data_IF_067639813476
#
_entry.id   IF_067639813476
#
_cell.length_a   1.000
_cell.length_b   1.000
_cell.length_c   1.000
_cell.angle_alpha   90.00
_cell.angle_beta   90.00
_cell.angle_gamma   90.00
#
_symmetry.space_group_name_H-M   'P 1'
#
loop_
_entity.id
_entity.type
_entity.pdbx_description
1 polymer ?
#
# COMPACT_ATOMS: atom_id res chain seq x y z
N UNK A 1 -18.43 -2.41 26.61
CA UNK A 1 -18.82 -3.33 24.92
C UNK A 1 -19.51 -2.23 23.83
N UNK A 2 -18.67 -1.04 23.16
CA UNK A 2 -19.08 -0.41 22.63
C UNK A 2 -18.89 -0.70 20.91
N UNK A 3 -19.77 -1.63 20.13
CA UNK A 3 -19.58 -1.20 18.79
C UNK A 3 -19.53 -0.47 17.81
N UNK A 4 -19.09 0.25 18.09
CA UNK A 4 -19.19 1.53 17.09
C UNK A 4 -20.39 1.26 15.54
N UNK A 5 -21.69 2.23 15.77
CA UNK A 5 -22.67 2.21 15.18
C UNK A 5 -21.99 1.95 13.80
N UNK A 6 -21.59 2.56 13.11
CA UNK A 6 -21.05 2.44 12.16
C UNK A 6 -20.60 1.30 10.89
N UNK A 7 -20.23 0.55 12.49
CA UNK A 7 -19.40 -0.62 11.96
C UNK A 7 -20.79 -1.97 11.44
N UNK A 8 -21.75 -1.73 12.19
CA UNK A 8 -23.13 -2.55 12.55
C UNK A 8 -23.82 -2.39 10.81
N UNK A 9 -23.82 -0.87 10.65
CA UNK A 9 -24.32 -0.26 9.76
C UNK A 9 -23.94 -0.87 8.13
N UNK A 10 -22.39 -0.69 8.66
CA UNK A 10 -21.40 -1.44 7.05
C UNK A 10 -22.10 -2.65 6.94
N UNK A 11 -21.62 -3.41 8.52
CA UNK A 11 -22.17 -5.07 8.32
C UNK A 11 -23.27 -5.40 7.30
N UNK A 12 -24.61 -4.70 7.51
CA UNK A 12 -25.79 -4.94 7.43
C UNK A 12 -25.88 -4.46 5.93
N UNK A 13 -24.90 -3.64 5.41
CA UNK A 13 -25.64 -3.24 4.56
C UNK A 13 -25.03 -4.30 3.32
N UNK A 14 -23.57 -4.69 3.41
CA UNK A 14 -22.49 -6.03 2.99
C UNK A 14 -23.27 -7.29 2.99
N UNK A 15 -23.99 -7.82 4.10
CA UNK A 15 -25.08 -8.51 4.27
C UNK A 15 -26.12 -8.98 3.46
N UNK A 16 -26.84 -7.87 2.88
CA UNK A 16 -28.51 -6.97 2.31
C UNK A 16 -27.80 -6.95 1.21
N UNK A 17 -26.55 -7.18 0.43
CA UNK A 17 -25.90 -6.73 -0.95
C UNK A 17 -25.54 -8.22 -0.72
N UNK A 18 -25.29 -9.12 -0.61
CA UNK A 18 -24.83 -10.56 -0.52
C UNK A 18 -26.14 -11.28 -0.80
N UNK A 19 -27.27 -10.87 -0.06
CA UNK A 19 -28.23 -11.75 -0.09
C UNK A 19 -28.61 -11.33 -0.97
N UNK A 20 -28.91 -10.30 -1.69
CA UNK A 20 -29.62 -10.31 -2.98
C UNK A 20 -28.91 -10.57 -4.40
N UNK A 21 -27.71 -10.63 -3.92
CA UNK A 21 -26.45 -11.07 -5.26
C UNK A 21 -26.68 -12.38 -5.21
N UNK A 22 -27.20 -13.14 -4.37
CA UNK A 22 -27.12 -14.68 -4.42
C UNK A 22 -28.49 -15.13 -4.53
N UNK A 23 -29.46 -14.54 -4.41
CA UNK A 23 -30.51 -14.39 -4.89
C UNK A 23 -30.90 -14.13 -6.38
N UNK A 24 -30.12 -13.24 -6.72
CA UNK A 24 -29.86 -13.11 -8.24
C UNK A 24 -29.53 -13.98 -9.12
N UNK A 25 -28.52 -15.05 -8.55
CA UNK A 25 -27.47 -15.80 -8.85
C UNK A 25 -28.54 -16.98 -9.33
N UNK A 26 -29.16 -17.40 -8.03
CA UNK A 26 -30.15 -18.49 -8.04
C UNK A 26 -30.90 -18.30 -9.11
N UNK A 27 -31.72 -17.20 -10.03
CA UNK A 27 -32.72 -17.18 -10.21
C UNK A 27 -32.17 -17.00 -11.53
N UNK A 28 -30.75 -16.62 -11.98
CA UNK A 28 -30.07 -16.54 -13.33
C UNK A 28 -29.85 -18.08 -13.66
N UNK A 29 -29.34 -18.56 -12.59
CA UNK A 29 -29.01 -20.05 -12.66
C UNK A 29 -30.39 -21.21 -13.17
N UNK A 30 -31.71 -20.84 -12.72
CA UNK A 30 -32.90 -21.08 -12.83
C UNK A 30 -33.80 -21.11 -13.69
N UNK A 31 -33.93 -20.05 -14.13
CA UNK A 31 -34.54 -19.84 -15.37
C UNK A 31 -34.19 -18.73 -16.30
N UNK A 32 -33.08 -18.47 -16.20
CA UNK A 32 -32.19 -18.18 -17.89
C UNK A 32 -31.49 -18.86 -18.40
N UNK A 33 -31.15 -19.54 -17.78
CA UNK A 33 -30.26 -20.93 -18.49
C UNK A 33 -31.14 -21.58 -19.25
N UNK A 34 -31.95 -21.81 -19.91
CA UNK A 34 -32.48 -22.48 -21.18
C UNK A 34 -31.91 -22.11 -22.44
N UNK A 35 -31.52 -23.13 -22.81
CA UNK A 35 -30.88 -23.92 -24.01
C UNK A 35 -31.61 -24.28 -25.11
N UNK A 36 -31.62 -23.62 -26.59
CA UNK A 36 -32.21 -24.04 -27.37
C UNK A 36 -31.26 -24.45 -28.56
N UNK A 37 -30.05 -24.15 -28.53
CA UNK A 37 -28.69 -24.28 -29.47
C UNK A 37 -27.54 -24.24 -28.60
N UNK A 38 -26.47 -25.43 -29.22
CA UNK A 38 -25.18 -25.53 -28.91
C UNK A 38 -24.58 -24.33 -28.72
N UNK A 39 -24.28 -23.22 -29.56
CA UNK A 39 -23.81 -21.60 -29.89
C UNK A 39 -24.15 -21.31 -28.64
N UNK A 40 -25.75 -21.11 -28.24
CA UNK A 40 -26.18 -20.33 -27.21
C UNK A 40 -26.02 -20.65 -26.04
N UNK A 41 -25.71 -22.50 -25.83
CA UNK A 41 -25.09 -22.97 -24.34
C UNK A 41 -23.73 -22.23 -24.30
N UNK A 42 -22.72 -21.99 -25.35
CA UNK A 42 -21.42 -21.93 -24.75
C UNK A 42 -21.35 -20.42 -24.39
N UNK A 43 -22.00 -19.33 -25.31
CA UNK A 43 -22.14 -17.93 -24.60
C UNK A 43 -23.14 -17.90 -23.63
N UNK A 44 -24.23 -18.46 -23.24
CA UNK A 44 -24.85 -18.25 -22.22
C UNK A 44 -23.84 -18.50 -21.08
N UNK A 45 -23.15 -20.02 -21.19
CA UNK A 45 -22.39 -20.54 -20.34
C UNK A 45 -21.18 -19.58 -19.53
N UNK A 46 -20.40 -18.83 -20.75
CA UNK A 46 -19.44 -17.72 -20.77
C UNK A 46 -20.00 -16.45 -19.64
N UNK A 47 -20.74 -16.36 -20.36
CA UNK A 47 -21.53 -15.16 -19.54
C UNK A 47 -21.64 -15.68 -18.02
N UNK A 48 -21.99 -16.28 -18.02
CA UNK A 48 -22.50 -16.88 -16.12
C UNK A 48 -21.20 -16.96 -15.89
N UNK A 49 -20.22 -17.85 -16.41
CA UNK A 49 -18.81 -17.38 -15.48
C UNK A 49 -18.17 -16.40 -15.44
N UNK A 50 -18.44 -15.42 -16.23
CA UNK A 50 -17.63 -14.22 -15.80
C UNK A 50 -18.66 -13.31 -14.92
N UNK A 51 -19.92 -13.63 -14.65
CA UNK A 51 -21.01 -13.33 -13.60
C UNK A 51 -20.89 -13.82 -12.06
N UNK A 52 -20.24 -15.34 -12.28
CA UNK A 52 -19.56 -16.10 -11.08
C UNK A 52 -18.30 -15.37 -10.55
N UNK A 53 -17.40 -14.78 -11.88
CA UNK A 53 -16.21 -14.81 -11.21
C UNK A 53 -16.02 -12.97 -10.60
N UNK A 54 -17.40 -12.20 -10.87
CA UNK A 54 -17.84 -11.15 -10.47
C UNK A 54 -18.02 -10.97 -8.93
N UNK A 55 -19.47 -12.57 -8.95
CA UNK A 55 -19.48 -12.21 -7.65
C UNK A 55 -18.75 -12.89 -6.65
N UNK A 56 -17.80 -14.00 -7.14
CA UNK A 56 -16.49 -14.35 -6.02
C UNK A 56 -15.55 -12.69 -5.93
N UNK A 57 -15.51 -12.02 -6.74
CA UNK A 57 -14.36 -10.88 -6.53
C UNK A 57 -15.08 -10.04 -5.28
N UNK A 58 -16.69 -9.91 -5.56
CA UNK A 58 -17.57 -8.96 -4.54
C UNK A 58 -17.40 -9.61 -3.06
N UNK A 59 -17.27 -10.85 -2.92
CA UNK A 59 -17.48 -11.49 -1.48
C UNK A 59 -15.91 -11.49 -0.86
N UNK A 60 -14.79 -11.59 -1.80
CA UNK A 60 -13.16 -11.58 -1.41
C UNK A 60 -13.35 -9.45 -0.92
N UNK A 61 -13.61 -8.93 -2.23
CA UNK A 61 -13.65 -7.48 -1.48
C UNK A 61 -14.40 -6.96 -0.19
N UNK A 62 -15.44 -7.35 -0.05
CA UNK A 62 -16.31 -7.27 1.36
C UNK A 62 -15.25 -7.78 2.52
N UNK A 63 -14.44 -9.02 2.07
CA UNK A 63 -14.20 -9.98 3.23
C UNK A 63 -12.96 -9.20 3.75
N UNK A 64 -12.28 -8.08 2.88
CA UNK A 64 -10.87 -7.21 3.24
C UNK A 64 -11.57 -6.04 3.68
N UNK A 65 -12.99 -5.22 3.70
CA UNK A 65 -13.23 -4.21 3.49
C UNK A 65 -14.07 -4.26 5.13
N UNK A 66 -14.48 -5.29 5.39
CA UNK A 66 -15.04 -5.52 6.88
C UNK A 66 -14.17 -5.91 7.68
N UNK A 67 -12.98 -6.26 7.61
CA UNK A 67 -11.87 -6.28 8.76
C UNK A 67 -11.07 -5.46 8.50
N UNK A 68 -11.32 -4.03 8.54
CA UNK A 68 -10.65 -2.67 8.21
C UNK A 68 -8.80 -3.12 9.93
N UNK A 69 -7.90 -3.08 9.86
CA UNK A 69 -6.75 -3.30 10.19
C UNK A 69 -6.73 -1.74 10.72
N UNK A 70 -7.51 -1.21 11.89
CA UNK A 70 -7.47 -0.22 12.64
C UNK A 70 -5.82 -0.38 13.46
N UNK A 71 -4.89 -0.09 13.01
CA UNK A 71 -3.45 0.33 13.56
C UNK A 71 -3.72 2.06 14.36
N UNK A 72 -3.39 1.73 15.62
CA UNK A 72 -3.69 3.10 16.91
C UNK A 72 -2.27 3.37 16.26
N UNK A 73 -2.51 4.79 16.53
CA UNK A 73 -0.99 5.40 16.59
C UNK A 73 -0.45 4.94 18.58
N UNK A 74 0.54 4.39 18.45
CA UNK A 74 0.92 4.30 19.48
C UNK A 74 2.01 5.03 19.85
N UNK A 75 1.99 6.01 20.80
CA UNK A 75 2.89 6.92 21.69
C UNK A 75 4.33 5.80 21.94
N UNK A 76 5.13 7.01 21.48
CA UNK A 76 6.37 6.71 21.74
C UNK A 76 6.86 6.97 23.52
N UNK A 77 7.76 5.69 24.06
CA UNK A 77 7.86 6.13 25.72
C UNK A 77 8.31 7.68 25.64
N UNK A 78 7.94 8.35 26.84
CA UNK A 78 7.91 9.90 27.25
C UNK A 78 10.03 10.02 27.33
N UNK A 79 10.66 8.91 27.78
CA UNK A 79 12.12 8.40 28.04
C UNK A 79 12.27 8.38 26.32
N UNK A 80 13.09 9.21 25.96
CA UNK A 80 13.93 9.10 24.69
C UNK A 80 15.28 8.65 24.60
N UNK A 81 15.71 8.31 25.87
CA UNK A 81 17.20 6.98 25.87
C UNK A 81 16.63 6.05 24.80
N UNK A 82 15.19 5.31 25.75
CA UNK A 82 14.45 3.93 24.89
C UNK A 82 14.36 3.92 23.53
N UNK A 83 14.54 4.98 23.08
CA UNK A 83 14.10 5.70 21.46
C UNK A 83 14.80 4.36 20.44
N UNK A 84 14.30 3.68 19.52
CA UNK A 84 15.21 2.98 18.82
C UNK A 84 16.11 4.22 17.56
N UNK A 85 17.53 3.28 17.10
CA UNK A 85 17.96 4.36 16.21
C UNK A 85 17.13 4.08 14.91
N UNK A 86 16.87 5.06 14.26
CA UNK A 86 16.33 4.74 12.78
C UNK A 86 17.29 5.79 11.86
N UNK A 87 17.41 4.43 10.90
CA UNK A 87 17.61 5.35 9.74
C UNK A 87 17.06 5.81 8.73
N UNK A 88 17.13 6.30 7.96
CA UNK A 88 15.89 7.64 7.16
C UNK A 88 16.68 7.31 5.91
N UNK A 89 16.14 6.37 4.87
CA UNK A 89 16.64 6.22 3.25
C UNK A 89 15.53 7.04 2.24
N UNK A 90 16.28 7.83 1.89
CA UNK A 90 15.86 9.06 0.62
C UNK A 90 15.98 8.44 -0.78
N UNK A 91 15.56 7.57 -2.02
CA UNK A 91 15.97 7.44 -3.20
C UNK A 91 15.85 8.31 -3.69
N UNK A 92 16.64 8.62 -4.74
CA UNK A 92 16.09 9.52 -5.76
C UNK A 92 17.11 8.75 -7.17
N UNK A 93 16.35 9.51 -8.12
CA UNK A 93 16.25 8.28 -9.62
C UNK A 93 16.55 9.41 -10.61
N UNK A 94 15.28 10.30 -11.11
CA UNK A 94 15.58 11.39 -11.47
C UNK A 94 14.74 12.63 -11.58
N UNK A 95 14.38 13.19 -10.11
CA UNK A 95 13.65 13.80 -9.70
C UNK A 95 14.62 15.16 -9.82
N UNK A 96 14.01 16.40 -10.08
CA UNK A 96 14.96 17.73 -9.92
C UNK A 96 15.35 17.75 -8.49
N UNK A 97 16.24 18.90 -8.05
CA UNK A 97 17.70 18.71 -7.29
C UNK A 97 16.60 19.48 -6.07
N UNK A 98 15.44 20.44 -6.74
CA UNK A 98 14.99 21.57 -5.92
C UNK A 98 13.97 20.30 -4.96
N UNK A 99 13.06 19.41 -5.35
CA UNK A 99 12.25 18.48 -4.68
C UNK A 99 12.50 17.39 -3.92
N UNK A 100 14.13 17.16 -4.08
CA UNK A 100 15.23 16.39 -3.11
C UNK A 100 15.55 16.88 -2.41
N UNK A 101 15.92 18.05 -2.36
CA UNK A 101 16.17 18.93 -1.55
C UNK A 101 14.94 19.28 -0.25
N UNK A 102 13.63 19.91 -0.68
CA UNK A 102 13.27 20.07 -0.06
C UNK A 102 12.57 18.59 0.99
N UNK A 103 12.50 17.39 0.56
CA UNK A 103 12.16 16.21 1.12
C UNK A 103 13.81 15.78 1.80
N UNK A 104 14.99 15.98 1.42
CA UNK A 104 15.58 16.43 2.72
C UNK A 104 15.84 17.04 3.81
N UNK A 105 15.40 18.52 3.84
CA UNK A 105 15.03 19.63 4.72
C UNK A 105 13.71 19.10 5.85
N UNK A 106 13.11 18.68 5.07
CA UNK A 106 11.53 18.11 5.55
C UNK A 106 11.86 16.74 7.07
N UNK A 107 12.78 15.73 6.30
CA UNK A 107 13.39 14.52 6.92
C UNK A 107 14.41 15.36 8.09
N UNK A 108 14.42 16.41 8.15
CA UNK A 108 15.53 16.80 9.30
C UNK A 108 15.03 17.19 10.19
N UNK A 109 13.78 17.98 9.40
CA UNK A 109 12.47 18.84 10.40
C UNK A 109 11.92 17.55 11.52
N UNK A 110 12.11 16.94 11.34
CA UNK A 110 11.47 15.27 12.20
C UNK A 110 11.97 15.90 13.85
N UNK A 111 10.82 15.80 14.57
CA UNK A 111 11.14 15.75 15.90
C UNK A 111 11.72 14.04 16.51
N UNK A 112 12.87 14.29 16.32
CA UNK A 112 13.78 13.19 16.58
C UNK A 112 15.16 13.41 17.13
N UNK A 113 15.67 12.51 18.33
CA UNK A 113 17.00 13.02 18.52
C UNK A 113 17.75 13.04 17.53
N UNK A 114 18.78 13.84 17.33
CA UNK A 114 19.57 13.88 16.07
C UNK A 114 20.79 12.83 16.43
N UNK A 115 21.11 12.33 17.56
CA UNK A 115 22.16 11.54 17.76
C UNK A 115 21.71 10.15 17.50
N UNK A 116 20.31 9.76 17.36
CA UNK A 116 19.77 8.60 16.96
C UNK A 116 19.23 8.58 15.98
N UNK A 117 18.95 9.56 15.05
CA UNK A 117 18.62 10.05 13.90
C UNK A 117 19.68 9.67 12.66
N UNK A 118 19.53 8.95 11.74
CA UNK A 118 20.89 9.08 10.62
C UNK A 118 19.45 9.28 9.28
N UNK A 119 20.21 10.00 8.19
CA UNK A 119 19.42 10.39 7.27
C UNK A 119 20.64 9.86 6.11
N UNK A 120 20.27 8.91 4.72
CA UNK A 120 20.88 8.22 3.65
C UNK A 120 20.22 8.63 2.47
N UNK A 121 20.99 9.59 1.42
CA UNK A 121 20.53 9.90 0.54
C UNK A 121 20.84 8.81 -0.57
N UNK A 122 19.97 8.61 -1.46
CA UNK A 122 20.58 7.28 -2.68
C UNK A 122 20.33 7.60 -3.79
N UNK A 123 21.29 8.27 -4.45
CA UNK A 123 21.13 8.56 -5.67
C UNK A 123 21.43 7.64 -6.86
N UNK A 124 20.99 6.85 -7.99
CA UNK A 124 21.00 6.20 -8.53
C UNK A 124 21.43 6.70 -9.74
N UNK A 125 20.89 8.38 -10.07
CA UNK A 125 21.08 9.11 -11.46
C UNK A 125 22.52 9.14 -11.64
N UNK A 126 23.47 9.00 -10.88
CA UNK A 126 24.98 9.80 -10.81
C UNK A 126 25.37 11.13 -11.42
N UNK A 127 24.36 11.85 -10.39
CA UNK A 127 24.88 13.43 -10.77
C UNK A 127 25.54 14.01 -9.87
N UNK A 128 26.90 14.88 -10.15
CA UNK A 128 27.65 15.40 -9.82
C UNK A 128 26.92 16.68 -8.24
N UNK A 129 25.89 17.00 -9.20
CA UNK A 129 24.72 17.77 -7.87
C UNK A 129 24.60 17.47 -6.78
N UNK A 130 24.59 16.52 -7.08
CA UNK A 130 23.61 16.02 -5.86
C UNK A 130 24.90 15.37 -4.41
N UNK A 131 26.29 14.78 -5.13
CA UNK A 131 27.64 15.47 -4.18
C UNK A 131 27.36 16.64 -3.62
N UNK A 132 27.35 17.53 -4.44
CA UNK A 132 27.49 19.13 -4.12
C UNK A 132 26.74 19.21 -2.64
N UNK A 133 25.68 18.46 -3.16
CA UNK A 133 24.09 19.10 -2.59
C UNK A 133 24.58 18.09 -1.08
N UNK A 134 25.45 17.11 -1.06
CA UNK A 134 25.13 16.15 0.04
C UNK A 134 26.26 17.09 1.52
N UNK A 135 27.25 17.37 0.29
CA UNK A 135 28.55 18.25 1.18
C UNK A 135 28.07 19.06 1.66
N UNK A 136 27.29 20.44 0.89
CA UNK A 136 26.71 21.20 1.55
C UNK A 136 25.77 21.58 2.86
N UNK A 137 24.84 20.00 2.68
CA UNK A 137 24.37 19.67 3.93
C UNK A 137 24.76 19.37 5.19
N UNK A 138 26.10 18.71 5.28
CA UNK A 138 26.67 18.30 5.89
C UNK A 138 26.58 16.95 6.70
N UNK A 139 25.92 16.22 6.26
CA UNK A 139 25.12 14.84 6.72
C UNK A 139 25.97 13.97 5.59
N UNK A 140 26.51 12.81 6.32
CA UNK A 140 26.87 11.51 6.42
C UNK A 140 26.25 10.58 5.02
N UNK A 141 26.43 11.29 3.86
CA UNK A 141 26.05 10.39 2.40
C UNK A 141 26.84 9.47 1.93
N UNK A 142 26.86 8.52 2.97
CA UNK A 142 27.22 7.22 2.47
C UNK A 142 27.04 6.76 0.54
N UNK A 143 28.23 7.35 -0.04
CA UNK A 143 27.79 6.40 -1.64
C UNK A 143 27.17 5.13 -1.54
N UNK A 144 26.42 4.45 -1.39
CA UNK A 144 26.13 3.36 -1.29
C UNK A 144 26.73 2.58 -2.55
N UNK A 145 27.13 1.72 -2.39
CA UNK A 145 28.41 1.68 -3.41
C UNK A 145 27.61 0.72 -4.58
N UNK A 146 27.99 1.42 -5.78
CA UNK A 146 27.49 0.60 -7.27
C UNK A 146 27.17 -0.76 -6.84
N UNK A 147 25.46 -0.70 -7.43
CA UNK A 147 25.10 -2.18 -7.53
C UNK A 147 23.77 -2.39 -8.29
N UNK A 148 24.12 -2.72 -9.96
CA UNK A 148 23.49 -2.93 -10.87
C UNK A 148 21.56 -3.48 -10.37
N UNK A 149 21.28 -3.29 -9.54
CA UNK A 149 20.00 -4.31 -8.92
C UNK A 149 18.78 -3.03 -8.50
N UNK A 150 17.63 -2.82 -9.59
CA UNK A 150 16.60 -2.05 -9.08
C UNK A 150 16.56 -1.95 -7.73
N UNK A 151 16.07 -1.01 -7.04
CA UNK A 151 15.32 -0.16 -5.19
C UNK A 151 15.10 -1.39 -4.19
N UNK A 152 15.26 -2.46 -4.42
CA UNK A 152 15.04 -3.85 -3.52
C UNK A 152 16.12 -4.51 -3.06
N UNK A 153 17.67 -3.98 -3.89
CA UNK A 153 18.93 -4.97 -3.26
C UNK A 153 19.40 -3.80 -2.28
N UNK A 154 18.99 -2.54 -2.22
CA UNK A 154 19.84 -1.86 -1.31
C UNK A 154 19.32 -1.41 0.06
N UNK A 155 17.76 -2.02 -0.16
CA UNK A 155 17.60 -2.28 1.64
C UNK A 155 18.00 -3.67 2.37
N UNK A 156 18.55 -4.28 2.04
CA UNK A 156 18.58 -5.65 2.16
C UNK A 156 20.48 -5.98 2.59
N UNK A 157 21.21 -4.60 2.55
CA UNK A 157 22.42 -4.90 3.69
C UNK A 157 21.93 -4.25 4.77
N UNK A 158 21.85 -5.33 6.02
CA UNK A 158 22.55 -5.05 7.30
C UNK A 158 22.24 -6.43 7.64
#
# INVERSE_FOLDING_TARGET
MGFSKRRSVSVIMVVTSLLMSTRYMYFRLTQTLHFNSSIEAILGMGLFLAEVYIWVMLLLNYLQTVWPLKRGIVPLPDDMSKWPTVDIYIPSYNEPLEVVRDTVLAAQCIDYPKDKMKIYLLDDGKRSEFAVFAADVGWAISPAMTTSTPKRGTLTMR
#
